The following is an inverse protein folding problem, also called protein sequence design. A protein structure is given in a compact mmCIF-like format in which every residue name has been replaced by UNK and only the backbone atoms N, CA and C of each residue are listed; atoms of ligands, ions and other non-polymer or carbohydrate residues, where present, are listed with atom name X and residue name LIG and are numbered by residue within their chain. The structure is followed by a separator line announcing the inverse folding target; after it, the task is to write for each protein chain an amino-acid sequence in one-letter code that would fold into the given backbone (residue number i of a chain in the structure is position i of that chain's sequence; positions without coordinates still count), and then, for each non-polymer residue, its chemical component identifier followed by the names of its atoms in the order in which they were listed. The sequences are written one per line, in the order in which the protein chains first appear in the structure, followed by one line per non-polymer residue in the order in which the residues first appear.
data_IF_003095388498
#
_entry.id   IF_003095388498
#
_cell.length_a   1.000
_cell.length_b   1.000
_cell.length_c   1.000
_cell.angle_alpha   90.00
_cell.angle_beta   90.00
_cell.angle_gamma   90.00
#
_symmetry.space_group_name_H-M   'P 1'
#
loop_
_entity.id
_entity.type
_entity.pdbx_description
1 polymer ?
#
# COMPACT_ATOMS: atom_id res chain seq x y z
N UNK A 1 -14.94 -6.49 19.29
CA UNK A 1 -13.77 -7.16 18.50
C UNK A 1 -13.11 -5.68 18.23
N UNK A 2 -11.54 -6.27 17.85
CA UNK A 2 -11.21 -4.85 17.09
C UNK A 2 -11.65 -4.95 15.31
N UNK A 3 -11.48 -3.77 14.50
CA UNK A 3 -11.45 -3.73 13.30
C UNK A 3 -10.04 -3.49 13.10
N UNK A 4 -9.63 -4.95 11.89
CA UNK A 4 -8.60 -4.71 11.50
C UNK A 4 -8.68 -4.47 9.74
N UNK A 5 -8.29 -3.85 9.67
CA UNK A 5 -7.77 -3.94 7.60
C UNK A 5 -6.37 -4.66 7.40
N UNK A 6 -6.73 -5.49 6.44
CA UNK A 6 -5.51 -6.43 6.38
C UNK A 6 -5.37 -5.69 4.42
N UNK A 7 -4.02 -6.11 4.57
CA UNK A 7 -3.78 -5.28 2.99
C UNK A 7 -2.55 -5.98 2.38
N UNK A 8 -2.92 -6.92 1.95
CA UNK A 8 -2.14 -7.95 1.21
C UNK A 8 -2.56 -8.05 -0.56
N UNK A 9 -0.78 -7.64 -1.04
CA UNK A 9 -0.95 -7.57 -2.81
C UNK A 9 -0.50 -9.57 -3.08
N UNK A 10 -1.63 -10.06 -3.53
CA UNK A 10 -1.22 -11.85 -4.10
C UNK A 10 -1.11 -12.05 -5.03
N UNK A 11 0.42 -12.32 -5.77
CA UNK A 11 0.65 -12.79 -7.04
C UNK A 11 -0.03 -14.30 -7.68
N UNK A 12 -0.92 -14.35 -6.73
CA UNK A 12 -2.02 -15.68 -7.42
C UNK A 12 -3.33 -15.93 -7.46
N UNK A 13 -4.03 -14.42 -7.78
CA UNK A 13 -5.51 -14.40 -7.92
C UNK A 13 -6.03 -15.01 -9.01
N UNK A 14 -6.19 -16.11 -8.85
CA UNK A 14 -6.72 -16.72 -11.06
C UNK A 14 -7.80 -16.56 -11.48
N UNK A 15 -8.76 -15.53 -10.46
CA UNK A 15 -9.55 -15.05 -11.70
C UNK A 15 -9.72 -13.85 -11.94
N UNK A 16 -8.99 -13.12 -11.42
CA UNK A 16 -8.77 -11.51 -11.48
C UNK A 16 -7.20 -11.16 -12.36
N UNK A 17 -7.28 -10.44 -13.42
CA UNK A 17 -6.09 -9.88 -14.08
C UNK A 17 -6.09 -8.73 -13.64
N UNK A 18 -4.67 -8.54 -12.51
CA UNK A 18 -4.96 -7.46 -12.08
C UNK A 18 -4.83 -5.91 -13.28
N UNK A 19 -5.43 -5.17 -13.84
CA UNK A 19 -5.74 -4.69 -14.58
C UNK A 19 -4.71 -4.62 -16.11
N UNK A 20 -5.38 -5.91 -16.63
CA UNK A 20 -4.86 -6.03 -17.61
C UNK A 20 -3.06 -6.64 -18.03
N UNK A 21 -2.25 -6.82 -16.79
CA UNK A 21 -0.97 -7.35 -16.55
C UNK A 21 -0.97 -8.87 -16.73
N UNK A 22 0.22 -9.62 -16.90
CA UNK A 22 0.40 -11.04 -16.86
C UNK A 22 0.92 -11.13 -15.13
N UNK A 23 1.06 -9.77 -14.53
CA UNK A 23 2.11 -10.22 -13.41
C UNK A 23 1.62 -9.11 -12.18
N UNK A 24 1.14 -8.92 -11.16
CA UNK A 24 0.59 -8.81 -10.44
C UNK A 24 2.04 -7.68 -9.55
N UNK A 25 3.75 -7.61 -9.57
CA UNK A 25 4.10 -6.90 -9.95
C UNK A 25 5.83 -7.51 -10.64
N UNK A 26 6.66 -6.82 -10.28
CA UNK A 26 7.95 -7.29 -11.46
C UNK A 26 8.22 -6.17 -12.66
N UNK A 27 7.37 -5.06 -12.57
CA UNK A 27 7.61 -3.80 -13.57
C UNK A 27 8.28 -2.69 -13.20
N UNK A 28 9.12 -2.09 -13.89
CA UNK A 28 9.45 -0.89 -14.04
C UNK A 28 8.93 -0.15 -12.69
N UNK A 29 7.44 0.40 -13.16
CA UNK A 29 6.57 1.07 -13.11
C UNK A 29 6.08 0.64 -11.28
N UNK A 30 6.32 -0.46 -11.01
CA UNK A 30 5.79 -0.96 -9.76
C UNK A 30 5.97 -0.17 -8.45
N UNK A 31 6.95 0.41 -8.21
CA UNK A 31 7.44 1.98 -7.01
C UNK A 31 6.34 2.79 -7.16
N UNK A 32 5.56 3.25 -8.29
CA UNK A 32 4.44 4.16 -8.39
C UNK A 32 3.32 3.30 -8.43
N UNK A 33 3.19 2.52 -9.06
CA UNK A 33 2.03 1.54 -8.87
C UNK A 33 1.39 1.51 -7.22
N UNK A 34 2.61 0.96 -6.25
CA UNK A 34 2.24 0.57 -5.05
C UNK A 34 2.38 1.76 -4.38
N UNK A 35 2.83 3.04 -4.49
CA UNK A 35 2.58 4.58 -3.84
C UNK A 35 1.47 5.11 -3.91
N UNK A 36 1.02 4.56 -5.78
CA UNK A 36 -0.39 5.09 -5.50
C UNK A 36 -1.60 4.08 -5.00
N UNK A 37 -1.27 3.01 -4.69
CA UNK A 37 -2.28 2.26 -3.78
C UNK A 37 -2.75 2.21 -2.89
N UNK A 38 -1.10 2.77 -1.74
CA UNK A 38 -0.88 3.14 -0.59
C UNK A 38 -1.76 4.33 -0.18
N UNK A 39 -1.70 5.67 -1.15
CA UNK A 39 -2.35 6.83 -1.23
C UNK A 39 -4.29 6.56 -1.56
N UNK A 40 -4.17 5.82 -2.37
CA UNK A 40 -5.75 5.23 -2.71
C UNK A 40 -6.38 4.98 -1.35
N UNK A 41 -5.51 3.90 -0.79
CA UNK A 41 -6.32 3.52 0.51
C UNK A 41 -6.41 4.65 1.59
N UNK A 42 -5.26 5.26 1.93
CA UNK A 42 -5.67 6.22 2.78
C UNK A 42 -6.51 7.30 2.32
N UNK A 43 -6.85 7.64 1.29
CA UNK A 43 -7.54 8.33 0.40
C UNK A 43 -9.68 7.63 0.54
N UNK A 44 -9.30 6.58 0.66
CA UNK A 44 -10.46 5.76 0.73
C UNK A 44 -10.83 5.93 2.13
N UNK A 45 -10.25 5.59 3.00
CA UNK A 45 -10.62 5.65 4.61
C UNK A 45 -11.18 6.72 4.83
N UNK A 46 -11.07 7.86 4.54
CA UNK A 46 -11.84 9.06 4.57
C UNK A 46 -13.07 9.41 3.50
N UNK A 47 -13.48 8.24 2.71
CA UNK A 47 -14.38 8.36 2.50
C UNK A 47 -15.58 7.34 2.78
N UNK A 48 -15.42 6.31 3.65
CA UNK A 48 -16.20 4.90 3.57
C UNK A 48 -16.08 5.52 5.39
N UNK A 49 -17.48 4.82 5.62
CA UNK A 49 -18.09 4.87 7.01
C UNK A 49 -17.48 3.19 7.75
N UNK A 50 -16.10 3.23 7.64
CA UNK A 50 -15.44 2.47 7.69
C UNK A 50 -13.72 2.86 8.27
N UNK A 51 -13.96 2.63 9.87
CA UNK A 51 -12.81 2.56 10.58
C UNK A 51 -11.89 1.93 11.17
N UNK A 52 -10.73 1.78 10.73
CA UNK A 52 -9.85 0.21 11.47
C UNK A 52 -9.22 0.41 12.87
N UNK A 53 -9.24 -0.03 13.32
CA UNK A 53 -8.39 0.18 14.84
C UNK A 53 -6.63 -0.23 14.41
N UNK A 54 -6.69 -1.20 13.53
CA UNK A 54 -5.50 -2.01 13.26
C UNK A 54 -5.13 -1.87 11.65
N UNK A 55 -4.32 -1.29 10.77
CA UNK A 55 -3.69 -2.03 9.44
C UNK A 55 -2.58 -2.85 9.44
N UNK A 56 -3.18 -4.06 9.38
CA UNK A 56 -1.95 -4.98 9.33
C UNK A 56 -1.02 -5.19 7.38
N UNK A 57 -0.20 -4.52 7.45
CA UNK A 57 0.40 -4.27 5.89
C UNK A 57 1.71 -5.39 5.88
N UNK A 58 1.73 -6.31 4.18
CA UNK A 58 2.19 -7.15 4.01
C UNK A 58 3.06 -7.13 2.96
N UNK A 59 4.32 -6.89 3.53
CA UNK A 59 5.75 -6.68 2.52
C UNK A 59 5.56 -5.48 1.88
N UNK A 60 6.68 -5.18 1.33
CA UNK A 60 7.09 -3.88 0.49
C UNK A 60 5.98 -3.28 0.01
N UNK A 61 5.46 -4.02 -1.36
CA UNK A 61 3.82 -3.67 -2.19
C UNK A 61 2.83 -2.80 -0.96
N UNK A 62 2.82 -2.46 0.33
CA UNK A 62 1.95 -2.31 1.35
C UNK A 62 2.94 -1.29 2.01
N UNK A 63 4.24 -1.35 2.41
CA UNK A 63 4.96 -0.30 3.00
C UNK A 63 4.62 0.95 3.48
N UNK A 64 4.74 1.63 2.66
CA UNK A 64 4.33 3.02 2.20
C UNK A 64 3.11 3.52 3.19
N UNK A 65 2.13 2.57 3.29
CA UNK A 65 0.31 2.79 4.28
C UNK A 65 0.90 3.12 5.69
N UNK A 66 2.04 2.24 6.47
CA UNK A 66 2.42 2.68 7.72
C UNK A 66 2.80 3.85 7.57
N UNK A 67 3.52 4.67 7.12
CA UNK A 67 3.99 5.89 7.17
C UNK A 67 2.87 6.79 6.32
N UNK A 68 2.21 6.82 5.16
CA UNK A 68 0.92 7.76 5.26
C UNK A 68 -0.03 8.30 6.07
N UNK A 69 -0.39 6.74 7.07
CA UNK A 69 -1.60 6.85 7.65
C UNK A 69 -1.31 7.73 8.78
N UNK A 70 0.27 7.74 9.18
CA UNK A 70 0.56 8.78 10.32
C UNK A 70 0.89 10.12 9.94
N UNK A 71 0.77 10.71 8.66
CA UNK A 71 0.47 11.77 7.87
C UNK A 71 -0.75 12.45 7.36
N UNK A 72 -1.74 11.77 8.01
CA UNK A 72 -3.16 12.37 7.74
C UNK A 72 -3.30 13.60 8.68
N UNK A 73 -4.46 14.67 8.25
CA UNK A 73 -4.28 16.17 8.85
C UNK A 73 -4.70 15.50 10.42
N UNK A 74 -3.98 16.52 11.03
CA UNK A 74 -4.96 16.28 12.33
C UNK A 74 -6.11 16.70 13.04
N UNK A 75 -7.31 17.08 11.90
CA UNK A 75 -8.44 17.20 12.33
C UNK A 75 -8.81 16.23 11.97
N UNK A 76 -8.31 14.94 11.01
CA UNK A 76 -9.23 13.60 11.08
C UNK A 76 -8.41 12.97 11.90
N UNK A 77 -9.12 13.52 13.33
CA UNK A 77 -8.44 12.67 14.75
C UNK A 77 -9.21 11.42 14.23
N UNK A 78 -10.10 10.96 13.76
CA UNK A 78 -10.39 8.91 13.69
C UNK A 78 -8.83 8.72 12.75
N UNK A 79 -7.96 8.81 12.43
CA UNK A 79 -6.33 7.89 12.39
C UNK A 79 -5.57 8.24 12.76
N UNK A 80 -5.33 9.19 13.90
CA UNK A 80 -4.42 9.42 15.03
C UNK A 80 -4.40 7.69 16.22
N UNK A 81 -5.29 6.80 16.22
CA UNK A 81 -5.27 5.94 16.86
C UNK A 81 -5.21 4.90 16.00
N UNK A 82 -5.15 4.85 14.77
CA UNK A 82 -4.94 3.41 14.16
C UNK A 82 -3.21 2.74 14.82
N UNK A 83 -3.39 1.76 15.40
CA UNK A 83 -2.19 1.01 15.36
C UNK A 83 -1.76 -0.03 13.64
N UNK A 84 -0.16 0.41 13.30
CA UNK A 84 0.10 -0.38 12.16
C UNK A 84 0.97 -1.70 12.66
N UNK A 85 1.13 -2.80 12.10
CA UNK A 85 1.51 -3.86 11.91
C UNK A 85 2.13 -4.23 10.68
N UNK A 86 3.19 -4.18 10.47
CA UNK A 86 3.91 -4.75 9.10
C UNK A 86 4.94 -6.47 9.48
N UNK A 87 3.86 -6.77 8.01
CA UNK A 87 4.71 -8.44 8.05
C UNK A 87 5.46 -8.79 6.85
N UNK A 88 6.58 -9.24 7.23
CA UNK A 88 7.86 -9.53 5.70
C UNK A 88 7.70 -11.43 5.67
N UNK A 89 6.83 -11.58 4.35
CA UNK A 89 6.86 -12.31 4.05
C UNK A 89 8.13 -13.18 3.25
N UNK A 90 8.64 -11.80 2.81
CA UNK A 90 9.92 -12.61 2.45
C UNK A 90 10.73 -11.38 1.81
N UNK A 91 11.84 -11.61 2.70
CA UNK A 91 12.74 -10.83 3.19
C UNK A 91 13.67 -10.32 1.54
N UNK A 92 13.86 -11.38 0.55
CA UNK A 92 14.38 -11.33 -0.84
C UNK A 92 13.77 -9.64 -1.77
N UNK A 93 12.57 -9.49 -1.63
CA UNK A 93 11.78 -8.78 -1.95
C UNK A 93 11.57 -7.51 -0.85
N UNK A 94 12.31 -6.18 -1.57
CA UNK A 94 12.27 -5.24 -0.48
C UNK A 94 11.75 -3.79 -1.30
N UNK A 95 11.78 -3.81 -2.83
CA UNK A 95 11.06 -3.27 -3.18
C UNK A 95 12.01 -1.62 -3.49
N UNK A 96 13.86 -2.78 -3.67
CA UNK A 96 14.52 -1.06 -4.03
C UNK A 96 14.80 -1.09 -5.48
N UNK A 97 14.51 0.17 -5.10
CA UNK A 97 14.61 0.63 -6.79
C UNK A 97 15.98 2.25 -6.67
N UNK A 98 16.23 2.46 -7.66
CA UNK A 98 17.31 3.04 -7.85
C UNK A 98 16.74 4.56 -8.14
N UNK A 99 16.87 5.34 -7.55
CA UNK A 99 16.46 7.12 -7.69
C UNK A 99 17.06 7.86 -9.00
N UNK A 100 17.59 7.30 -9.69
CA UNK A 100 17.81 8.07 -10.76
C UNK A 100 16.69 7.89 -11.73
N UNK A 101 16.09 8.77 -12.01
CA UNK A 101 15.02 8.96 -13.04
C UNK A 101 15.45 9.69 -14.64
N UNK A 102 16.58 9.79 -14.74
CA UNK A 102 17.27 10.15 -15.70
C UNK A 102 16.79 9.43 -17.14
N UNK A 103 16.22 8.05 -17.05
CA UNK A 103 14.96 7.57 -18.30
C UNK A 103 14.08 7.26 -17.98
N UNK A 104 13.12 8.05 -17.27
CA UNK A 104 11.37 8.56 -17.36
C UNK A 104 10.94 9.53 -17.78
N UNK A 105 10.49 9.77 -19.58
CA UNK A 105 9.73 10.56 -19.84
C UNK A 105 8.48 11.35 -18.92
N UNK A 106 8.73 12.59 -18.56
CA UNK A 106 7.96 12.97 -17.88
C UNK A 106 6.40 12.80 -19.02
N UNK A 107 5.56 12.70 -18.00
CA UNK A 107 4.13 12.31 -18.92
C UNK A 107 3.97 13.52 -19.79
#
# INVERSE_FOLDING_TARGET
MKKVLILKVSPEDPGKRSLSLENVYGYEDDGLRFALFGLAVVRMLEKIDFQPEVINCNDWHSALIVNLVNKLPEEEQAYQRVATVFTIHNLAYQGIRDLDHSQEPFI
#
